data_IF_421622968049
#
_entry.id   IF_421622968049
#
_cell.length_a   1.000
_cell.length_b   1.000
_cell.length_c   1.000
_cell.angle_alpha   90.00
_cell.angle_beta   90.00
_cell.angle_gamma   90.00
#
_symmetry.space_group_name_H-M   'P 1'
#
loop_
_entity.id
_entity.type
_entity.pdbx_description
1 polymer ?
#
# COMPACT_ATOMS: atom_id res chain seq x y z
N UNK A 1 20.77 5.18 -3.26
CA UNK A 1 19.39 5.04 -3.41
C UNK A 1 18.84 4.15 -2.69
N UNK A 2 17.06 3.95 -2.22
CA UNK A 2 16.13 3.24 -1.78
C UNK A 2 15.00 3.30 -2.89
N UNK A 3 14.14 2.26 -2.74
CA UNK A 3 12.88 2.48 -3.59
C UNK A 3 11.92 1.94 -2.80
N UNK A 4 10.88 2.58 -2.05
CA UNK A 4 9.47 2.21 -1.58
C UNK A 4 8.63 2.24 -2.14
N UNK A 5 7.08 1.71 -2.28
CA UNK A 5 6.15 1.52 -2.42
C UNK A 5 4.88 2.00 -1.33
N UNK A 6 4.13 3.13 -1.77
CA UNK A 6 3.05 3.88 -0.87
C UNK A 6 2.39 2.96 -1.41
N UNK A 7 1.34 1.49 -1.33
CA UNK A 7 0.30 1.26 -1.62
C UNK A 7 -0.97 2.20 -0.84
N UNK A 8 -2.37 2.03 -2.11
CA UNK A 8 -3.66 2.37 -1.41
C UNK A 8 -4.55 1.38 -1.44
N UNK A 9 -6.08 1.71 -1.58
CA UNK A 9 -6.57 0.80 -1.42
C UNK A 9 -7.44 1.28 -3.10
N UNK A 10 -7.28 2.19 -3.68
CA UNK A 10 -7.65 3.03 -4.37
C UNK A 10 -7.00 2.18 -5.75
N UNK A 11 -7.01 2.53 -6.90
CA UNK A 11 -6.73 1.90 -8.25
C UNK A 11 -4.90 2.43 -8.29
N UNK A 12 -4.64 3.41 -7.56
CA UNK A 12 -3.10 4.27 -7.52
C UNK A 12 -2.47 3.53 -6.48
N UNK A 13 -0.87 3.74 -6.97
CA UNK A 13 -0.30 3.08 -6.29
C UNK A 13 1.18 4.30 -6.24
N UNK A 14 1.59 4.95 -5.64
CA UNK A 14 2.71 5.92 -5.46
C UNK A 14 4.12 5.04 -5.10
N UNK A 15 5.47 5.06 -5.98
CA UNK A 15 6.84 4.82 -5.97
C UNK A 15 7.73 5.65 -5.88
N UNK A 16 8.30 5.44 -4.47
CA UNK A 16 8.97 6.43 -4.05
C UNK A 16 10.57 6.28 -4.18
N UNK A 17 11.24 6.75 -4.45
CA UNK A 17 12.59 6.89 -5.66
C UNK A 17 12.98 7.64 -4.06
N UNK A 18 14.26 7.16 -3.43
CA UNK A 18 14.87 8.07 -2.57
C UNK A 18 16.58 8.23 -3.22
N UNK A 19 16.70 9.33 -3.97
CA UNK A 19 18.02 9.42 -4.64
C UNK A 19 19.21 10.07 -3.46
N UNK A 20 19.05 10.72 -2.27
CA UNK A 20 19.85 11.27 -0.99
C UNK A 20 20.98 10.10 -1.17
N UNK A 21 21.81 10.40 -0.89
CA UNK A 21 23.62 10.27 -0.37
C UNK A 21 23.54 10.33 1.05
N UNK A 22 22.77 10.79 1.95
CA UNK A 22 22.77 11.05 3.37
C UNK A 22 24.07 12.18 4.02
N UNK A 23 24.21 13.05 2.90
CA UNK A 23 24.20 14.62 3.69
C UNK A 23 23.12 15.53 3.69
N UNK A 24 23.33 16.13 4.67
CA UNK A 24 22.17 16.95 5.25
C UNK A 24 22.07 17.85 4.16
N UNK A 25 20.50 18.11 4.51
CA UNK A 25 19.45 19.26 3.77
C UNK A 25 19.03 19.30 2.65
N UNK A 26 18.14 18.28 1.86
CA UNK A 26 17.36 18.11 0.68
C UNK A 26 16.23 17.34 1.09
N UNK A 27 15.19 17.85 1.49
CA UNK A 27 14.14 17.23 1.58
C UNK A 27 13.41 16.77 0.32
N UNK A 28 13.82 17.77 -0.71
CA UNK A 28 13.87 17.49 -2.48
C UNK A 28 13.98 16.07 -3.30
N UNK A 29 15.05 15.42 -2.94
CA UNK A 29 15.90 14.43 -3.40
C UNK A 29 14.97 12.98 -3.76
N UNK A 30 13.49 13.49 -3.33
CA UNK A 30 12.73 12.23 -3.35
C UNK A 30 11.89 12.35 -4.84
N UNK A 31 11.53 11.61 -5.36
CA UNK A 31 10.75 11.46 -6.77
C UNK A 31 9.53 10.85 -6.77
N UNK A 32 8.52 11.32 -6.74
CA UNK A 32 7.36 10.33 -6.78
C UNK A 32 6.60 9.86 -8.09
N UNK A 33 6.09 8.62 -8.23
CA UNK A 33 5.61 8.39 -9.31
C UNK A 33 4.48 8.12 -9.16
N UNK A 34 3.41 8.04 -9.41
CA UNK A 34 2.13 7.48 -9.07
C UNK A 34 1.60 7.09 -10.44
N UNK A 35 1.28 5.53 -10.40
CA UNK A 35 1.07 4.82 -11.25
C UNK A 35 -0.37 4.19 -11.23
N UNK A 36 -0.97 3.54 -12.04
CA UNK A 36 -2.78 3.27 -11.87
C UNK A 36 -2.23 1.97 -12.44
N UNK A 37 -2.93 0.98 -11.23
CA UNK A 37 -2.77 -0.55 -11.18
C UNK A 37 -3.88 -0.55 -12.19
N UNK A 38 -3.59 -1.40 -12.98
CA UNK A 38 -4.83 -2.71 -13.42
C UNK A 38 -5.46 -3.33 -12.63
N UNK A 39 -5.36 -3.77 -11.99
CA UNK A 39 -6.27 -4.32 -10.59
C UNK A 39 -6.59 -3.38 -9.09
N UNK A 40 -7.65 -3.17 -9.04
CA UNK A 40 -7.17 -2.10 -7.45
C UNK A 40 -7.51 -3.78 -6.51
N UNK A 41 -6.61 -2.94 -5.75
CA UNK A 41 -6.80 -3.44 -4.26
C UNK A 41 -5.66 -4.80 -4.50
N UNK A 42 -5.39 -5.00 -5.63
CA UNK A 42 -3.77 -6.06 -5.61
C UNK A 42 -2.42 -5.08 -5.12
N UNK A 43 -2.30 -6.12 -3.83
CA UNK A 43 -0.86 -5.38 -3.23
C UNK A 43 0.44 -5.81 -4.29
N UNK A 44 1.21 -4.77 -4.65
CA UNK A 44 2.36 -5.35 -5.48
C UNK A 44 3.55 -5.19 -4.20
N UNK A 45 4.21 -6.46 -4.01
CA UNK A 45 5.32 -6.51 -3.28
C UNK A 45 6.35 -6.08 -3.26
N UNK A 46 6.74 -5.70 -4.39
CA UNK A 46 7.86 -4.77 -4.97
C UNK A 46 7.38 -4.26 -5.98
N UNK A 47 8.34 -2.60 -5.99
CA UNK A 47 8.37 -1.64 -7.12
C UNK A 47 9.17 -2.24 -8.60
N UNK A 48 9.73 -3.11 -8.31
CA UNK A 48 10.88 -3.63 -9.68
C UNK A 48 10.91 -5.49 -9.60
N UNK A 49 10.34 -6.19 -10.72
CA UNK A 49 10.63 -7.53 -10.27
C UNK A 49 12.25 -7.89 -10.26
N UNK A 50 12.05 -8.92 -9.19
CA UNK A 50 13.22 -8.72 -8.78
C UNK A 50 14.36 -8.53 -7.84
N UNK A 51 13.94 -7.13 -7.86
CA UNK A 51 14.54 -6.48 -6.34
C UNK A 51 13.57 -5.75 -5.10
N UNK A 52 13.98 -6.61 -4.37
CA UNK A 52 13.08 -6.23 -2.86
C UNK A 52 12.19 -7.24 -2.91
N UNK A 53 11.84 -8.57 -2.34
CA UNK A 53 11.01 -9.01 -1.75
C UNK A 53 10.73 -8.45 -0.61
N UNK A 54 9.22 -8.02 -0.64
CA UNK A 54 8.38 -7.47 0.66
C UNK A 54 8.26 -8.92 1.43
N UNK A 55 9.34 -8.37 2.73
CA UNK A 55 9.03 -9.79 3.87
C UNK A 55 7.64 -9.92 3.49
N UNK A 56 7.38 -11.22 4.07
CA UNK A 56 6.42 -12.03 4.41
C UNK A 56 5.09 -11.07 5.72
N UNK A 57 6.41 -10.64 5.97
CA UNK A 57 5.73 -10.40 7.75
C UNK A 57 5.18 -8.89 7.40
N UNK A 58 6.38 -7.90 6.46
CA UNK A 58 5.56 -6.57 5.86
C UNK A 58 4.55 -6.75 4.52
N UNK A 59 4.11 -8.36 3.89
CA UNK A 59 3.03 -8.13 3.54
C UNK A 59 1.95 -8.44 3.92
N UNK A 60 2.24 -8.65 5.23
CA UNK A 60 0.73 -8.79 6.26
C UNK A 60 0.56 -7.61 7.03
N UNK A 61 1.14 -6.89 6.78
CA UNK A 61 0.98 -5.30 7.56
C UNK A 61 -0.12 -4.71 6.57
N UNK A 62 0.89 -4.62 5.57
CA UNK A 62 0.28 -3.63 4.43
C UNK A 62 -1.27 -4.27 4.07
N UNK A 63 -1.17 -5.76 3.52
CA UNK A 63 -3.27 -5.52 3.76
C UNK A 63 -3.76 -5.52 4.43
N UNK A 64 -3.15 -5.57 5.86
CA UNK A 64 -4.45 -5.10 7.33
C UNK A 64 -4.16 -4.04 7.33
N UNK A 65 -3.42 -2.79 6.81
CA UNK A 65 -3.41 -1.33 6.21
C UNK A 65 -4.24 -1.23 5.47
N UNK A 66 -4.21 -2.04 4.37
CA UNK A 66 -5.40 -1.39 2.59
C UNK A 66 -6.86 -1.70 3.43
N UNK A 67 -7.07 -3.25 3.81
CA UNK A 67 -8.36 -3.64 4.79
C UNK A 67 -9.02 -2.51 5.47
N UNK A 68 -7.97 -1.70 6.30
CA UNK A 68 -8.59 -0.71 7.35
C UNK A 68 -8.67 0.46 6.58
N UNK A 69 -8.00 0.91 5.46
CA UNK A 69 -8.39 1.78 4.67
C UNK A 69 -9.62 1.85 3.87
N UNK A 70 -9.65 0.39 2.95
CA UNK A 70 -11.55 0.23 2.50
C UNK A 70 -12.54 0.35 3.69
N UNK A 71 -12.31 0.12 4.81
CA UNK A 71 -13.49 0.10 5.72
C UNK A 71 -13.50 1.23 6.08
N UNK A 72 -13.24 2.34 6.23
CA UNK A 72 -13.34 4.08 6.84
C UNK A 72 -13.54 4.74 5.14
N UNK A 73 -13.14 3.89 3.96
CA UNK A 73 -13.87 4.33 3.06
C UNK A 73 -15.34 4.11 2.54
N UNK A 74 -15.26 2.63 2.99
CA UNK A 74 -16.44 2.46 2.74
C UNK A 74 -17.75 2.80 4.01
N UNK A 75 -17.34 2.63 5.27
CA UNK A 75 -18.24 3.24 6.14
C UNK A 75 -17.84 4.74 6.77
N UNK A 76 -18.06 5.87 6.03
CA UNK A 76 -17.97 7.17 6.57
C UNK A 76 -18.65 7.51 8.14
N UNK A 77 -18.50 7.78 8.93
CA UNK A 77 -18.65 8.00 10.28
C UNK A 77 -18.03 6.83 10.71
N UNK A 78 -17.56 6.08 10.77
CA UNK A 78 -16.98 4.89 11.64
C UNK A 78 -15.45 5.42 11.70
N UNK A 79 -14.93 4.99 12.63
CA UNK A 79 -13.16 5.51 13.13
C UNK A 79 -12.82 4.00 13.18
N UNK A 80 -12.07 3.04 12.19
CA UNK A 80 -11.26 2.17 12.16
C UNK A 80 -9.78 2.42 12.60
N UNK A 81 -9.30 3.67 13.19
CA UNK A 81 -7.71 4.34 13.26
C UNK A 81 -7.09 3.28 14.05
N UNK A 82 -7.81 2.97 15.32
CA UNK A 82 -7.70 2.24 16.25
C UNK A 82 -7.98 0.37 16.37
N UNK A 83 -8.68 0.17 14.61
CA UNK A 83 -8.99 -1.17 14.62
C UNK A 83 -7.70 -1.93 14.50
N UNK A 84 -7.51 -3.05 15.29
CA UNK A 84 -6.59 -4.12 14.70
C UNK A 84 -7.34 -5.54 13.88
N UNK A 85 -6.49 -6.19 13.07
CA UNK A 85 -6.92 -7.47 12.42
C UNK A 85 -6.49 -8.72 13.80
N UNK A 86 -7.71 -9.08 14.21
CA UNK A 86 -7.24 -10.31 15.21
C UNK A 86 -7.15 -11.82 14.26
N UNK A 87 -5.84 -12.50 14.11
CA UNK A 87 -6.49 -13.67 13.02
C UNK A 87 -5.36 -13.32 11.48
N UNK A 88 -6.03 -14.32 10.69
CA UNK A 88 -5.35 -14.09 9.42
C UNK A 88 -6.44 -12.84 8.89
N UNK A 89 -5.65 -11.88 8.05
CA UNK A 89 -5.87 -10.69 7.68
C UNK A 89 -6.35 -11.75 5.48
N UNK A 90 -7.51 -11.64 6.14
CA UNK A 90 -8.61 -11.80 4.51
C UNK A 90 -7.71 -11.03 3.62
N UNK A 91 -7.93 -11.43 2.16
CA UNK A 91 -7.59 -10.95 0.81
C UNK A 91 -8.25 -9.75 0.46
N UNK A 92 -8.00 -8.46 0.91
CA UNK A 92 -8.86 -7.06 0.40
C UNK A 92 -9.76 -7.09 -0.87
N UNK A 93 -9.11 -8.03 -1.65
CA UNK A 93 -9.59 -8.22 -3.46
C UNK A 93 -11.09 -8.96 -2.90
N UNK A 94 -11.16 -10.23 -2.41
CA UNK A 94 -12.31 -10.83 -2.03
C UNK A 94 -12.66 -10.62 -1.10
N UNK A 95 -12.42 -10.26 -0.05
CA UNK A 95 -13.47 -10.07 1.37
C UNK A 95 -14.82 -8.87 0.79
N UNK A 96 -15.91 -9.46 1.73
CA UNK A 96 -17.37 -8.56 1.72
C UNK A 96 -17.52 -8.57 0.46
N UNK A 97 -17.81 -9.66 -0.25
CA UNK A 97 -18.07 -9.29 -2.21
C UNK A 97 -17.22 -8.75 -2.80
N UNK A 98 -15.61 -8.02 -2.58
CA UNK A 98 -14.71 -8.17 -3.45
C UNK A 98 -14.52 -6.60 -4.05
N UNK A 99 -13.97 -6.31 -4.86
CA UNK A 99 -13.92 -4.71 -5.61
C UNK A 99 -14.45 -5.20 -6.66
N UNK A 100 -15.57 -4.36 -6.64
CA UNK A 100 -16.71 -3.94 -7.84
C UNK A 100 -15.61 -3.32 -8.72
N UNK A 101 -14.93 -4.29 -9.81
CA UNK A 101 -14.85 -3.25 -10.91
C UNK A 101 -16.20 -2.85 -11.87
N UNK A 102 -16.01 -1.61 -11.41
CA UNK A 102 -16.90 -0.79 -12.39
C UNK A 102 -16.41 -0.24 -13.61
#
# INVERSE_FOLDING_TARGET
MSVTISESYTSYSTIIFNMGNGDDNTEDAEMHITLQKREKGKTWSSPIQGQGILDPYAADQEQKRLMLQRFQEENPGFDFSQAQFSGTCPDPRTFMGGIRSE
#
